data_IF_227528750639
#
_entry.id   IF_227528750639
#
_cell.length_a   1.000
_cell.length_b   1.000
_cell.length_c   1.000
_cell.angle_alpha   90.00
_cell.angle_beta   90.00
_cell.angle_gamma   90.00
#
_symmetry.space_group_name_H-M   'P 1'
#
loop_
_entity.id
_entity.type
_entity.pdbx_description
1 polymer ?
#
# COMPACT_ATOMS: atom_id res chain seq x y z
N UNK A 1 0.65 0.52 -27.73
CA UNK A 1 1.18 1.45 -26.28
C UNK A 1 1.81 1.68 -26.30
N UNK A 2 2.54 2.45 -25.47
CA UNK A 2 3.99 2.51 -25.00
C UNK A 2 4.70 2.35 -23.05
N UNK A 3 5.53 1.27 -23.29
CA UNK A 3 5.73 1.11 -21.69
C UNK A 3 6.93 1.41 -21.47
N UNK A 4 7.34 1.61 -20.41
CA UNK A 4 8.90 1.32 -19.58
C UNK A 4 8.33 1.18 -17.85
N UNK A 5 9.99 0.67 -17.31
CA UNK A 5 10.09 0.19 -15.68
C UNK A 5 11.45 1.03 -15.65
N UNK A 6 11.22 1.57 -14.67
CA UNK A 6 12.31 1.91 -13.77
C UNK A 6 12.49 1.44 -12.07
N UNK A 7 13.50 1.11 -11.94
CA UNK A 7 13.94 0.72 -10.47
C UNK A 7 15.08 1.81 -9.67
N UNK A 8 14.94 2.44 -9.36
CA UNK A 8 15.41 3.85 -8.24
C UNK A 8 15.85 3.23 -6.93
N UNK A 9 17.10 3.26 -6.38
CA UNK A 9 17.47 3.48 -5.00
C UNK A 9 16.98 4.55 -4.31
N UNK A 10 16.28 4.43 -3.34
CA UNK A 10 15.33 5.74 -2.46
C UNK A 10 16.41 5.55 -0.93
N UNK A 11 17.71 5.12 -0.53
CA UNK A 11 17.86 5.10 0.40
C UNK A 11 18.12 6.61 0.91
N UNK A 12 18.56 6.91 1.89
CA UNK A 12 18.27 8.26 2.58
C UNK A 12 19.89 8.74 2.45
N UNK A 13 20.57 9.68 2.18
CA UNK A 13 21.47 10.16 2.30
C UNK A 13 22.05 10.85 3.15
N UNK A 14 21.35 11.01 4.53
CA UNK A 14 21.56 11.16 5.76
C UNK A 14 21.20 10.97 7.23
N UNK A 15 21.19 10.73 8.38
CA UNK A 15 20.52 10.44 9.11
C UNK A 15 19.04 11.07 9.84
N UNK A 16 18.24 9.83 9.38
CA UNK A 16 16.61 10.34 9.66
C UNK A 16 16.06 9.56 10.30
N UNK A 17 15.22 9.84 11.19
CA UNK A 17 13.98 9.30 11.82
C UNK A 17 13.16 7.91 11.16
N UNK A 18 13.00 7.10 11.52
CA UNK A 18 11.82 5.71 10.47
C UNK A 18 10.61 6.33 11.21
N UNK A 19 9.66 6.00 9.57
CA UNK A 19 8.31 6.59 10.32
C UNK A 19 7.28 5.43 10.73
N UNK A 20 7.52 3.68 11.04
CA UNK A 20 6.27 3.35 11.46
C UNK A 20 5.60 3.24 12.74
N UNK A 21 6.96 3.62 13.65
CA UNK A 21 6.67 3.57 15.39
C UNK A 21 7.03 5.15 15.30
N UNK A 22 5.87 5.06 16.45
CA UNK A 22 5.91 6.53 17.39
C UNK A 22 6.93 6.32 18.44
N UNK A 23 7.56 5.20 18.96
CA UNK A 23 8.69 5.20 19.50
C UNK A 23 9.62 5.79 19.51
N UNK A 24 9.82 5.44 17.91
CA UNK A 24 11.67 5.05 17.30
C UNK A 24 11.48 7.04 16.82
N UNK A 25 12.09 7.91 17.14
CA UNK A 25 12.40 9.19 17.39
C UNK A 25 13.97 9.72 16.95
N UNK A 26 14.70 8.32 16.83
CA UNK A 26 16.10 9.00 17.07
C UNK A 26 16.29 8.50 15.57
N UNK A 27 16.90 9.23 15.01
CA UNK A 27 17.66 9.26 13.24
C UNK A 27 18.27 7.79 13.56
N UNK A 28 18.11 7.76 12.00
CA UNK A 28 18.99 6.04 11.84
C UNK A 28 19.78 6.68 10.18
N UNK A 29 21.10 5.81 10.19
CA UNK A 29 22.11 5.72 9.11
C UNK A 29 22.05 4.52 8.63
N UNK A 30 21.91 3.65 9.06
CA UNK A 30 21.97 2.25 8.62
C UNK A 30 21.00 1.74 7.89
N UNK A 31 21.27 1.26 6.61
CA UNK A 31 20.37 0.61 5.71
C UNK A 31 20.69 -0.67 5.46
N UNK A 32 20.40 -1.71 6.61
CA UNK A 32 19.98 -3.04 5.99
C UNK A 32 19.98 -4.10 4.27
N UNK A 33 18.36 -3.27 4.20
CA UNK A 33 18.36 -3.61 2.80
C UNK A 33 17.81 -2.45 2.72
N UNK A 34 18.31 -2.01 0.55
CA UNK A 34 18.16 -1.20 -0.14
C UNK A 34 16.33 -1.21 -0.46
N UNK A 35 16.58 0.14 -0.24
CA UNK A 35 14.55 0.90 -0.47
C UNK A 35 14.86 1.16 -1.84
N UNK A 36 13.95 0.85 -2.17
CA UNK A 36 13.45 1.37 -3.92
C UNK A 36 11.87 1.80 -4.07
N UNK A 37 12.15 2.60 -5.29
CA UNK A 37 10.68 3.86 -6.08
C UNK A 37 10.81 2.10 -7.27
N UNK A 38 9.45 1.63 -7.29
CA UNK A 38 9.61 0.31 -8.84
C UNK A 38 8.33 1.17 -9.45
N UNK A 39 8.83 1.70 -10.51
CA UNK A 39 7.96 2.62 -11.39
C UNK A 39 7.47 1.69 -12.49
N UNK A 40 6.33 1.58 -12.83
CA UNK A 40 5.32 1.44 -14.20
C UNK A 40 5.20 3.01 -15.13
N UNK A 41 5.93 2.82 -16.25
CA UNK A 41 4.76 3.76 -17.24
C UNK A 41 4.38 3.32 -17.85
N UNK A 42 3.47 3.64 -18.45
CA UNK A 42 2.03 3.54 -19.73
C UNK A 42 1.78 4.58 -20.47
N UNK A 43 1.64 4.36 -21.99
CA UNK A 43 1.51 5.49 -22.63
C UNK A 43 0.47 4.97 -23.61
N UNK A 44 -0.85 5.51 -23.73
CA UNK A 44 -1.74 5.20 -24.64
C UNK A 44 -2.58 6.79 -24.80
N UNK A 45 -2.91 6.58 -25.92
CA UNK A 45 -4.20 8.04 -26.77
C UNK A 45 -3.77 9.50 -26.57
N UNK A 46 -2.32 9.44 -26.14
CA UNK A 46 -1.68 10.49 -25.55
C UNK A 46 -1.70 11.01 -24.26
N UNK A 47 -1.90 10.00 -23.33
CA UNK A 47 -1.88 10.17 -21.94
C UNK A 47 -1.29 9.07 -21.19
N UNK A 48 -0.37 9.82 -20.60
CA UNK A 48 0.40 9.08 -19.75
C UNK A 48 -0.02 8.26 -18.42
N UNK A 49 0.37 7.34 -18.04
CA UNK A 49 -0.20 6.82 -16.55
C UNK A 49 1.20 6.01 -15.98
N UNK A 50 1.78 6.87 -14.49
CA UNK A 50 2.80 6.82 -13.79
C UNK A 50 2.44 5.96 -12.74
N UNK A 51 2.80 4.59 -12.76
CA UNK A 51 2.35 3.88 -10.92
C UNK A 51 4.10 3.54 -10.55
N UNK A 52 3.98 3.88 -9.32
CA UNK A 52 5.33 4.08 -8.49
C UNK A 52 5.09 3.75 -7.29
N UNK A 53 5.47 2.54 -7.01
CA UNK A 53 5.26 1.46 -5.52
C UNK A 53 6.96 1.73 -4.70
N UNK A 54 6.66 2.21 -3.42
CA UNK A 54 7.94 3.03 -3.06
C UNK A 54 7.66 2.21 -1.64
N UNK A 55 8.93 1.65 -1.12
CA UNK A 55 9.62 1.27 0.05
C UNK A 55 9.54 2.21 0.85
N UNK A 56 8.45 2.56 1.34
CA UNK A 56 7.89 4.04 2.51
C UNK A 56 6.64 3.13 3.10
N UNK A 57 6.59 3.63 4.03
CA UNK A 57 5.12 3.52 5.36
C UNK A 57 4.09 4.22 4.33
N UNK A 58 4.29 5.36 3.66
CA UNK A 58 3.16 6.54 3.01
C UNK A 58 4.01 6.86 1.73
N UNK A 59 2.70 7.18 0.80
CA UNK A 59 2.93 8.45 -0.02
C UNK A 59 2.38 9.89 0.06
N UNK A 60 2.68 10.44 0.63
CA UNK A 60 1.92 11.97 0.93
C UNK A 60 1.38 12.10 -0.37
N UNK A 61 0.52 13.39 -0.40
CA UNK A 61 -0.46 13.84 -1.52
C UNK A 61 0.53 14.82 -1.89
N UNK A 62 1.33 15.54 -1.22
CA UNK A 62 2.13 16.27 -1.82
C UNK A 62 3.40 15.81 -2.38
N UNK A 63 3.91 14.55 -2.68
CA UNK A 63 4.58 14.24 -3.29
C UNK A 63 4.39 14.06 -4.39
N UNK A 64 2.54 13.52 -4.55
CA UNK A 64 2.39 12.79 -5.66
C UNK A 64 2.07 14.06 -6.49
N UNK A 65 1.27 14.99 -6.19
CA UNK A 65 0.97 16.51 -6.98
C UNK A 65 2.55 17.27 -7.32
N UNK A 66 3.39 17.48 -7.04
CA UNK A 66 5.00 17.65 -6.84
C UNK A 66 5.31 16.70 -8.04
N UNK A 67 5.50 15.83 -8.19
CA UNK A 67 5.92 14.54 -8.98
C UNK A 67 4.98 14.76 -10.62
N UNK A 68 3.78 14.75 -10.41
CA UNK A 68 2.61 15.17 -11.61
C UNK A 68 3.18 16.13 -12.71
N UNK A 69 2.75 17.30 -12.01
CA UNK A 69 3.49 18.77 -12.18
C UNK A 69 4.27 18.40 -12.75
N UNK A 70 5.19 18.32 -12.07
CA UNK A 70 6.78 18.38 -13.33
C UNK A 70 6.67 17.49 -14.01
N UNK A 71 6.34 16.06 -14.35
CA UNK A 71 5.99 15.56 -15.48
C UNK A 71 5.43 15.84 -16.33
N UNK A 72 4.11 16.14 -16.23
CA UNK A 72 3.09 16.92 -17.19
C UNK A 72 3.85 18.51 -17.59
N UNK A 73 4.41 19.07 -17.06
CA UNK A 73 5.25 20.09 -17.56
C UNK A 73 6.24 19.70 -18.63
N UNK A 74 7.15 18.89 -17.78
CA UNK A 74 8.10 18.19 -18.97
C UNK A 74 7.97 17.29 -20.61
N UNK A 75 6.67 16.58 -20.21
CA UNK A 75 6.22 15.84 -20.68
C UNK A 75 5.36 16.50 -21.67
N UNK A 76 4.97 17.72 -21.52
CA UNK A 76 3.63 18.34 -22.15
C UNK A 76 2.30 16.71 -22.69
N UNK A 77 2.16 16.17 -22.13
CA UNK A 77 1.00 14.96 -22.24
C UNK A 77 0.41 15.26 -21.22
N UNK A 78 -1.18 15.31 -20.72
CA UNK A 78 -1.74 14.64 -19.82
C UNK A 78 -1.12 13.36 -18.72
N UNK A 79 -1.42 13.93 -17.19
CA UNK A 79 -0.16 12.36 -16.76
C UNK A 79 -0.81 12.26 -15.35
N UNK A 80 -1.13 11.03 -15.62
CA UNK A 80 -2.12 10.43 -14.47
C UNK A 80 -0.78 9.81 -13.31
N UNK A 81 -0.52 10.26 -12.58
CA UNK A 81 0.47 9.46 -11.66
C UNK A 81 -0.12 9.28 -9.86
N UNK A 82 -0.09 7.85 -9.49
CA UNK A 82 -0.44 6.67 -8.62
C UNK A 82 0.96 6.33 -7.93
N UNK A 83 1.01 7.12 -6.49
CA UNK A 83 1.78 6.41 -5.71
C UNK A 83 1.64 6.00 -4.64
N UNK A 84 2.14 4.65 -4.31
CA UNK A 84 1.82 3.91 -3.72
C UNK A 84 3.02 2.93 -2.39
N UNK A 85 2.83 3.70 -1.04
CA UNK A 85 3.47 2.94 0.01
C UNK A 85 3.57 1.40 -0.11
N UNK A 86 4.58 0.99 -0.04
CA UNK A 86 4.81 -0.58 0.56
C UNK A 86 4.12 -0.81 2.18
N UNK A 87 4.34 -0.16 2.76
CA UNK A 87 3.97 0.06 3.83
C UNK A 87 5.29 -0.77 4.91
N UNK A 88 6.28 -0.46 4.57
CA UNK A 88 7.19 -1.18 5.32
C UNK A 88 6.93 0.37 6.63
N UNK A 89 7.49 -0.34 8.17
CA UNK A 89 7.66 0.79 9.29
C UNK A 89 8.95 1.02 9.07
N UNK A 90 9.85 0.30 8.60
CA UNK A 90 10.75 0.93 8.72
C UNK A 90 11.72 1.79 7.81
N UNK A 91 11.01 2.16 6.97
CA UNK A 91 11.69 3.09 5.79
C UNK A 91 11.93 4.85 6.78
N UNK A 92 12.43 5.60 6.38
CA UNK A 92 12.54 6.97 6.61
C UNK A 92 11.34 7.42 6.55
N UNK A 93 10.85 8.69 7.43
CA UNK A 93 9.47 9.56 7.38
C UNK A 93 9.61 10.38 5.73
N UNK A 94 8.72 9.94 5.46
CA UNK A 94 8.74 11.45 4.44
C UNK A 94 7.60 12.25 4.90
N UNK A 95 7.39 12.56 5.79
CA UNK A 95 7.21 13.81 6.45
C UNK A 95 8.23 14.82 6.48
N UNK A 96 9.40 14.31 6.69
CA UNK A 96 10.32 15.05 6.60
C UNK A 96 10.71 15.60 5.38
N UNK A 97 10.76 16.90 4.90
CA UNK A 97 10.79 17.50 3.79
C UNK A 97 11.96 17.30 3.12
N UNK A 98 12.92 17.22 4.12
CA UNK A 98 14.34 16.82 3.23
C UNK A 98 14.12 15.33 2.36
N UNK A 99 14.12 14.30 2.93
CA UNK A 99 13.92 13.31 2.49
C UNK A 99 12.77 13.41 1.42
N UNK A 100 11.65 13.56 1.36
CA UNK A 100 10.41 13.59 0.55
C UNK A 100 10.95 14.20 -0.72
N UNK A 101 11.72 15.75 -0.66
CA UNK A 101 12.41 16.23 -1.71
C UNK A 101 13.06 15.58 -2.98
N UNK A 102 14.05 14.61 -1.58
CA UNK A 102 15.45 13.60 -2.48
C UNK A 102 14.16 12.56 -3.15
N UNK A 103 13.65 12.39 -3.01
CA UNK A 103 12.54 11.35 -3.48
C UNK A 103 11.89 11.47 -4.49
N UNK A 104 11.69 12.89 -4.48
CA UNK A 104 10.82 13.77 -5.55
C UNK A 104 11.28 13.91 -6.34
N UNK A 105 12.90 14.49 -6.75
CA UNK A 105 13.97 14.96 -7.88
C UNK A 105 14.13 13.47 -8.32
N UNK A 106 14.78 12.37 -7.28
CA UNK A 106 15.37 11.45 -7.67
C UNK A 106 14.18 10.41 -8.82
N UNK A 107 12.83 10.42 -8.76
CA UNK A 107 11.80 10.01 -9.02
C UNK A 107 11.70 10.88 -10.83
N UNK A 108 11.89 12.43 -10.43
CA UNK A 108 11.60 13.49 -12.05
C UNK A 108 12.77 13.17 -12.68
N UNK A 109 14.03 12.65 -12.06
CA UNK A 109 15.46 12.90 -13.16
C UNK A 109 15.37 11.68 -13.64
N UNK A 110 15.11 10.81 -13.16
CA UNK A 110 14.42 9.47 -13.88
C UNK A 110 13.98 9.27 -14.62
N UNK A 111 12.58 9.78 -14.58
CA UNK A 111 11.00 9.86 -15.41
C UNK A 111 11.31 10.86 -16.65
N UNK A 112 11.91 11.84 -16.42
CA UNK A 112 11.74 13.20 -17.24
C UNK A 112 12.49 12.68 -18.93
N UNK A 113 13.90 12.24 -18.43
CA UNK A 113 14.11 11.85 -19.96
C UNK A 113 14.08 10.13 -20.71
N UNK A 114 12.96 9.64 -19.70
CA UNK A 114 12.75 8.37 -20.06
C UNK A 114 12.02 8.45 -21.41
N UNK A 115 12.48 7.11 -22.29
CA UNK A 115 12.30 6.66 -23.57
C UNK A 115 11.27 5.49 -23.76
N UNK A 116 9.93 5.82 -23.67
CA UNK A 116 8.96 4.88 -23.69
C UNK A 116 9.41 3.93 -24.81
N UNK A 117 8.90 2.54 -25.22
CA UNK A 117 9.17 1.67 -26.15
C UNK A 117 7.39 1.24 -26.61
N UNK A 118 7.66 0.95 -27.58
CA UNK A 118 6.53 0.68 -28.39
C UNK A 118 5.97 -0.87 -28.04
N UNK A 119 4.71 -1.10 -27.49
CA UNK A 119 4.82 -2.61 -27.44
C UNK A 119 3.28 -3.15 -28.06
N UNK A 120 2.66 -4.25 -28.36
CA UNK A 120 1.77 -4.96 -28.24
C UNK A 120 1.45 -5.47 -26.68
N UNK A 121 0.62 -5.13 -26.02
CA UNK A 121 0.75 -5.72 -24.47
C UNK A 121 -0.87 -6.18 -24.11
N UNK A 122 -0.57 -7.23 -23.86
CA UNK A 122 -1.81 -8.45 -23.09
C UNK A 122 -1.65 -8.50 -21.64
N UNK A 123 -2.59 -8.61 -20.99
CA UNK A 123 -2.98 -8.64 -19.24
C UNK A 123 -3.44 -10.02 -18.95
N UNK A 124 -3.34 -10.27 -17.52
CA UNK A 124 -3.59 -11.24 -16.70
C UNK A 124 -3.56 -10.80 -15.33
N UNK A 125 -4.89 -11.77 -14.77
CA UNK A 125 -4.96 -11.81 -13.29
C UNK A 125 -5.49 -12.78 -12.95
N UNK A 126 -5.06 -12.99 -11.54
CA UNK A 126 -4.84 -14.06 -10.91
C UNK A 126 -5.06 -13.64 -9.44
N UNK A 127 -5.94 -14.26 -8.61
CA UNK A 127 -6.39 -13.91 -6.93
C UNK A 127 -6.49 -15.21 -6.37
N UNK A 128 -5.77 -15.31 -5.47
CA UNK A 128 -5.96 -16.23 -4.54
C UNK A 128 -6.21 -16.02 -2.69
N UNK A 129 -6.54 -16.96 -2.13
CA UNK A 129 -6.34 -16.56 -0.59
C UNK A 129 -4.98 -17.37 0.09
N UNK A 130 -4.09 -16.73 0.91
CA UNK A 130 -3.16 -16.77 1.17
C UNK A 130 -2.49 -16.49 2.86
N UNK A 131 -2.42 -17.32 3.42
CA UNK A 131 -2.64 -16.76 4.99
C UNK A 131 -1.71 -17.53 6.01
N UNK A 132 -0.23 -18.00 4.73
CA UNK A 132 0.70 -18.48 5.58
C UNK A 132 1.71 -17.03 6.29
N UNK A 133 1.51 -16.02 5.75
CA UNK A 133 2.57 -14.78 6.01
C UNK A 133 1.82 -13.57 6.96
N UNK A 134 0.42 -13.74 6.57
CA UNK A 134 -0.53 -12.75 7.51
C UNK A 134 -2.08 -13.39 7.97
N UNK A 135 -2.17 -12.80 8.99
CA UNK A 135 -3.54 -13.19 9.57
C UNK A 135 -4.08 -11.87 10.31
N UNK A 136 -5.02 -12.01 10.94
CA UNK A 136 -6.31 -10.90 11.63
C UNK A 136 -5.37 -10.87 13.38
N UNK A 137 -4.81 -9.36 13.33
CA UNK A 137 -3.87 -9.05 14.34
C UNK A 137 -4.29 -9.05 15.25
N UNK A 138 -6.06 -8.90 15.56
CA UNK A 138 -6.99 -8.44 16.57
C UNK A 138 -7.76 -10.25 17.22
N UNK A 139 -7.01 -10.73 18.17
CA UNK A 139 -7.22 -11.57 18.37
C UNK A 139 -8.62 -12.10 19.02
N UNK A 140 -9.63 -11.26 18.85
CA UNK A 140 -11.17 -11.92 18.72
C UNK A 140 -12.15 -11.65 17.73
N UNK A 141 -11.13 -11.31 16.66
CA UNK A 141 -11.49 -11.21 14.93
C UNK A 141 -10.87 -11.56 14.57
N UNK A 142 -11.77 -12.94 13.40
CA UNK A 142 -10.91 -13.03 12.21
C UNK A 142 -11.47 -13.14 11.07
N UNK A 143 -10.62 -13.12 9.87
CA UNK A 143 -11.02 -12.58 8.62
C UNK A 143 -10.62 -13.48 7.45
N UNK A 144 -11.17 -14.08 6.49
CA UNK A 144 -10.97 -14.65 5.06
C UNK A 144 -10.33 -13.62 4.05
N UNK A 145 -10.33 -12.44 4.11
CA UNK A 145 -10.32 -11.46 3.28
C UNK A 145 -8.62 -11.13 3.11
N UNK A 146 -8.01 -12.67 3.19
CA UNK A 146 -6.69 -12.01 3.04
C UNK A 146 -6.19 -12.85 1.85
N UNK A 147 -5.55 -11.89 0.85
CA UNK A 147 -5.43 -12.75 -0.53
C UNK A 147 -3.80 -12.40 -1.17
N UNK A 148 -3.12 -13.23 -2.00
CA UNK A 148 -2.55 -12.67 -2.85
C UNK A 148 -2.78 -12.72 -4.00
N UNK A 149 -2.21 -11.67 -4.92
CA UNK A 149 -2.71 -10.85 -6.50
C UNK A 149 -1.82 -11.04 -7.22
N UNK A 150 -1.71 -11.27 -8.67
CA UNK A 150 -0.94 -10.91 -9.59
C UNK A 150 -1.14 -10.49 -10.69
N UNK A 151 -1.23 -9.10 -11.00
CA UNK A 151 -1.28 -8.50 -12.43
C UNK A 151 -0.65 -8.57 -12.90
N UNK A 152 -0.28 -9.29 -14.58
CA UNK A 152 1.13 -9.46 -15.56
C UNK A 152 0.61 -9.14 -16.58
N UNK A 153 1.91 -8.22 -17.50
CA UNK A 153 1.62 -8.07 -18.23
C UNK A 153 2.44 -8.76 -19.22
N UNK A 154 2.68 -8.66 -20.56
CA UNK A 154 2.63 -9.90 -21.05
C UNK A 154 3.32 -8.79 -22.88
N UNK A 155 4.22 -9.38 -23.88
CA UNK A 155 4.63 -9.17 -24.76
C UNK A 155 4.71 -10.45 -25.67
N UNK A 156 3.46 -10.48 -26.28
CA UNK A 156 3.65 -11.99 -27.08
C UNK A 156 2.91 -13.39 -25.56
N UNK A 157 4.11 -13.96 -25.62
CA UNK A 157 3.84 -15.16 -24.52
C UNK A 157 4.89 -14.78 -23.23
N UNK A 158 5.90 -13.72 -23.19
CA UNK A 158 6.97 -13.11 -22.40
C UNK A 158 5.98 -12.28 -21.64
N UNK A 159 5.88 -12.80 -20.32
CA UNK A 159 5.95 -12.04 -18.94
C UNK A 159 7.36 -11.03 -19.36
N UNK A 160 6.68 -9.37 -19.01
CA UNK A 160 7.50 -8.04 -18.83
C UNK A 160 7.52 -7.47 -17.65
N UNK A 161 6.44 -7.06 -17.35
CA UNK A 161 6.09 -7.05 -15.79
C UNK A 161 5.17 -7.51 -15.02
N UNK A 162 5.03 -7.60 -13.73
CA UNK A 162 4.13 -8.07 -12.86
C UNK A 162 3.59 -6.63 -11.88
N UNK A 163 2.42 -6.84 -11.46
CA UNK A 163 2.26 -6.03 -10.05
C UNK A 163 1.60 -6.85 -8.89
N UNK A 164 2.06 -6.91 -7.99
CA UNK A 164 2.22 -8.22 -7.12
C UNK A 164 1.77 -7.83 -5.78
N UNK A 165 0.18 -7.89 -5.30
CA UNK A 165 -0.42 -7.41 -4.47
C UNK A 165 -0.42 -7.95 -3.04
N UNK A 166 -0.69 -7.91 -1.97
CA UNK A 166 -0.89 -8.76 -0.94
C UNK A 166 -1.02 -7.49 0.28
N UNK A 167 -2.42 -8.05 1.36
CA UNK A 167 -2.61 -7.54 2.77
C UNK A 167 -2.34 -8.14 3.73
N UNK A 168 -1.01 -7.70 4.03
CA UNK A 168 -0.47 -7.50 5.31
C UNK A 168 0.50 -6.56 6.05
N UNK A 169 0.46 -6.00 6.90
CA UNK A 169 1.16 -5.28 7.69
C UNK A 169 2.87 -5.58 7.85
N UNK A 170 4.00 -5.05 6.78
CA UNK A 170 5.49 -5.65 7.00
C UNK A 170 5.59 -5.22 8.53
N UNK A 171 5.76 -5.89 9.36
CA UNK A 171 6.01 -5.83 10.71
C UNK A 171 6.56 -6.69 11.17
N UNK A 172 7.30 -7.51 10.85
CA UNK A 172 8.01 -8.91 10.87
C UNK A 172 8.87 -8.82 12.36
N UNK A 173 9.69 -7.38 12.62
CA UNK A 173 10.92 -7.11 13.31
C UNK A 173 10.16 -5.71 14.06
N UNK A 174 10.83 -5.47 15.30
CA UNK A 174 10.70 -5.39 16.42
C UNK A 174 10.42 -3.31 16.27
N UNK A 175 10.41 -2.63 16.74
CA UNK A 175 9.94 -1.07 16.88
C UNK A 175 11.24 -0.39 17.12
N UNK A 176 12.25 -1.39 18.00
CA UNK A 176 13.81 -0.75 18.31
C UNK A 176 14.38 -1.13 17.37
N UNK A 177 14.53 -1.97 16.26
CA UNK A 177 15.30 -2.25 15.04
C UNK A 177 16.20 -1.03 14.52
N UNK A 178 17.39 -0.92 14.54
CA UNK A 178 18.85 -0.04 14.06
C UNK A 178 19.14 0.66 12.80
N UNK A 179 17.98 -0.39 11.86
CA UNK A 179 18.06 0.14 10.64
C UNK A 179 16.99 -0.05 9.51
N UNK A 180 17.04 0.48 8.54
CA UNK A 180 16.16 0.76 7.67
C UNK A 180 16.08 -0.67 6.44
N UNK A 181 15.02 -1.17 6.40
CA UNK A 181 15.16 -1.90 5.48
C UNK A 181 13.50 -1.94 5.03
N UNK A 182 13.49 -2.62 3.66
CA UNK A 182 11.94 -2.78 2.86
C UNK A 182 11.11 -4.01 3.41
N UNK A 183 11.85 -4.56 4.35
CA UNK A 183 11.02 -5.97 5.13
C UNK A 183 10.64 -6.74 3.75
N UNK A 184 9.89 -7.96 4.78
CA UNK A 184 9.46 -8.70 3.76
C UNK A 184 9.12 -8.54 1.92
N UNK A 185 8.04 -7.83 1.93
CA UNK A 185 7.73 -7.09 0.53
C UNK A 185 9.43 -7.32 -0.02
N UNK A 186 10.14 -6.20 0.09
CA UNK A 186 11.33 -5.50 -0.50
C UNK A 186 12.41 -7.33 -0.50
N UNK A 187 12.36 -7.95 0.50
CA UNK A 187 13.02 -9.31 0.49
C UNK A 187 12.47 -10.09 -0.68
N UNK A 188 10.84 -10.38 -1.31
CA UNK A 188 10.52 -11.49 -2.14
C UNK A 188 10.42 -10.78 -3.52
N UNK A 189 10.40 -9.15 -3.26
CA UNK A 189 10.88 -8.30 -4.67
C UNK A 189 12.16 -8.65 -5.21
N UNK A 190 13.09 -8.65 -4.48
CA UNK A 190 14.48 -9.01 -4.95
C UNK A 190 15.14 -10.33 -4.89
N UNK A 191 14.30 -11.46 -4.45
CA UNK A 191 14.38 -12.73 -5.04
C UNK A 191 13.52 -13.35 -6.13
N UNK A 192 13.06 -12.56 -6.14
CA UNK A 192 12.02 -12.34 -7.94
C UNK A 192 13.12 -11.82 -8.67
N UNK A 193 13.57 -10.53 -8.35
CA UNK A 193 14.61 -9.70 -9.50
C UNK A 193 15.65 -10.80 -10.07
N UNK A 194 16.15 -11.73 -9.05
CA UNK A 194 17.37 -12.61 -8.61
C UNK A 194 16.75 -13.83 -10.22
N UNK A 195 15.84 -14.16 -9.71
CA UNK A 195 15.25 -15.22 -10.71
C UNK A 195 14.86 -15.17 -11.70
N UNK A 196 14.09 -14.17 -12.48
CA UNK A 196 13.75 -13.08 -13.48
C UNK A 196 14.27 -12.14 -13.84
N UNK A 197 15.81 -12.17 -14.38
CA UNK A 197 16.25 -11.36 -14.96
C UNK A 197 16.08 -10.78 -15.79
N UNK A 198 15.24 -9.78 -16.04
CA UNK A 198 14.85 -8.49 -16.97
C UNK A 198 13.58 -8.54 -17.23
N UNK A 199 12.77 -8.92 -15.94
CA UNK A 199 11.53 -9.19 -15.66
C UNK A 199 11.21 -7.93 -14.28
N UNK A 200 10.32 -6.96 -14.74
CA UNK A 200 10.01 -6.21 -13.68
C UNK A 200 8.89 -6.54 -12.44
N UNK A 201 9.13 -6.49 -11.27
CA UNK A 201 8.08 -6.95 -10.52
C UNK A 201 7.82 -5.33 -9.48
N UNK A 202 7.00 -5.88 -8.96
CA UNK A 202 6.76 -4.27 -7.81
C UNK A 202 5.25 -4.56 -7.33
N UNK A 203 5.60 -4.85 -5.47
CA UNK A 203 5.07 -4.92 -4.41
C UNK A 203 3.83 -3.65 -3.79
N UNK A 204 2.54 -4.09 -4.11
CA UNK A 204 1.26 -3.27 -3.90
C UNK A 204 0.72 -3.19 -2.54
N UNK A 205 0.85 -2.85 -1.61
CA UNK A 205 -0.08 -3.48 0.02
C UNK A 205 -1.80 -3.36 -0.39
N UNK A 206 -2.33 -3.80 -0.04
CA UNK A 206 -4.12 -3.67 0.10
C UNK A 206 -4.15 -3.93 1.17
N UNK A 207 -5.45 -3.76 1.64
CA UNK A 207 -6.33 -3.11 2.86
C UNK A 207 -5.81 -4.28 3.96
N UNK A 208 -5.41 -3.73 4.65
CA UNK A 208 -4.38 -4.44 5.84
C UNK A 208 -4.53 -4.04 7.41
N UNK A 209 -5.59 -2.88 7.43
CA UNK A 209 -5.39 -2.57 8.86
C UNK A 209 -5.57 -3.31 10.14
N UNK A 210 -6.10 -4.66 9.52
CA UNK A 210 -6.50 -5.39 10.68
C UNK A 210 -5.68 -6.77 10.86
N UNK A 211 -4.66 -7.04 9.47
CA UNK A 211 -4.03 -8.21 9.14
C UNK A 211 -2.21 -7.40 9.40
N UNK A 212 -1.62 -8.42 9.96
CA UNK A 212 -0.19 -8.34 10.55
C UNK A 212 0.51 -9.92 10.53
N UNK A 213 1.83 -9.82 10.89
CA UNK A 213 2.78 -10.64 10.99
C UNK A 213 2.31 -11.22 12.26
N UNK A 214 1.67 -10.76 13.20
CA UNK A 214 1.69 -10.84 14.71
C UNK A 214 1.48 -12.11 15.40
N UNK A 215 0.69 -13.22 14.67
CA UNK A 215 0.03 -14.54 15.09
C UNK A 215 0.68 -15.72 14.15
N UNK A 216 1.63 -14.69 13.26
CA UNK A 216 2.03 -15.81 12.14
C UNK A 216 3.77 -16.51 12.60
N UNK A 217 4.33 -15.11 12.50
CA UNK A 217 5.60 -14.87 12.97
C UNK A 217 6.14 -15.66 14.49
N UNK A 218 7.15 -16.12 14.87
CA UNK A 218 7.75 -17.06 16.34
C UNK A 218 8.35 -15.91 16.93
N UNK A 219 9.22 -15.25 16.32
CA UNK A 219 10.45 -14.36 17.01
C UNK A 219 10.14 -12.71 15.87
N UNK A 220 10.59 -11.93 16.00
CA UNK A 220 10.90 -10.49 15.56
C UNK A 220 12.39 -10.51 15.37
N UNK A 221 13.05 -11.02 14.54
CA UNK A 221 14.10 -10.73 13.71
C UNK A 221 14.13 -11.00 12.27
N UNK A 222 15.52 -10.31 11.77
CA UNK A 222 16.15 -10.47 9.89
C UNK A 222 15.69 -11.71 9.97
N UNK A 223 16.24 -12.79 10.29
CA UNK A 223 16.61 -14.36 10.04
C UNK A 223 14.49 -14.72 9.62
N UNK A 224 13.52 -13.72 10.81
CA UNK A 224 11.78 -13.87 10.74
C UNK A 224 11.54 -13.24 9.21
N UNK A 225 11.76 -12.07 9.13
CA UNK A 225 12.12 -11.42 8.25
C UNK A 225 12.07 -11.98 6.41
N UNK A 226 12.82 -12.67 6.64
CA UNK A 226 14.18 -13.15 5.53
C UNK A 226 12.99 -14.46 4.81
N UNK A 227 12.65 -15.16 5.94
CA UNK A 227 11.95 -16.15 6.05
C UNK A 227 10.44 -16.20 5.39
N UNK A 228 9.65 -15.09 6.03
CA UNK A 228 8.31 -14.36 5.30
C UNK A 228 8.79 -13.80 3.98
N UNK A 229 9.87 -13.45 3.65
CA UNK A 229 10.04 -12.41 1.97
C UNK A 229 10.22 -13.82 1.31
N UNK A 230 10.28 -15.05 1.30
CA UNK A 230 11.13 -16.42 0.60
C UNK A 230 9.59 -16.96 0.23
N UNK A 231 8.76 -16.97 1.84
CA UNK A 231 7.77 -17.51 1.73
C UNK A 231 6.79 -16.72 0.65
N UNK A 232 7.04 -15.86 0.70
CA UNK A 232 5.83 -14.47 0.09
C UNK A 232 6.12 -14.76 -1.55
N UNK A 233 7.23 -14.84 -1.78
CA UNK A 233 8.09 -15.07 -3.07
C UNK A 233 7.30 -16.07 -3.62
N UNK A 234 7.78 -17.35 -2.86
CA UNK A 234 6.68 -18.71 -3.63
C UNK A 234 5.75 -18.66 -4.12
N UNK A 235 4.79 -18.16 -3.24
CA UNK A 235 3.58 -17.98 -2.99
C UNK A 235 3.36 -16.67 -4.67
N UNK A 236 4.15 -15.69 -5.16
CA UNK A 236 3.70 -15.06 -6.46
C UNK A 236 4.58 -16.34 -7.04
N UNK A 237 5.56 -16.59 -7.22
CA UNK A 237 5.93 -17.43 -8.20
C UNK A 237 4.60 -18.77 -8.77
N UNK A 238 4.25 -19.01 -7.59
CA UNK A 238 2.96 -20.24 -7.89
C UNK A 238 2.38 -19.16 -8.22
N UNK A 239 1.31 -18.10 -8.00
CA UNK A 239 0.42 -17.28 -8.94
C UNK A 239 0.82 -16.79 -10.06
N UNK A 240 2.30 -16.60 -10.53
CA UNK A 240 2.54 -15.89 -11.75
C UNK A 240 2.72 -17.43 -12.63
N UNK A 241 2.85 -18.57 -12.89
CA UNK A 241 3.11 -19.85 -13.08
C UNK A 241 1.27 -20.16 -13.46
N UNK A 242 0.05 -19.87 -12.77
CA UNK A 242 -1.36 -20.14 -12.78
C UNK A 242 -1.34 -19.73 -14.28
N UNK A 243 -1.90 -20.46 -14.88
CA UNK A 243 -2.70 -20.39 -16.51
C UNK A 243 -3.99 -19.27 -16.33
N UNK A 244 -3.90 -18.26 -16.75
CA UNK A 244 -4.71 -17.12 -17.00
C UNK A 244 -4.81 -16.58 -17.97
N UNK A 245 -6.46 -16.08 -18.72
CA UNK A 245 -6.79 -15.76 -19.57
C UNK A 245 -5.93 -14.21 -20.03
N UNK A 246 -5.36 -14.15 -20.82
CA UNK A 246 -4.93 -12.79 -21.16
C UNK A 246 -5.51 -11.63 -22.04
N UNK A 247 -5.60 -10.58 -21.68
CA UNK A 247 -6.52 -9.45 -22.72
C UNK A 247 -5.57 -8.40 -23.22
N UNK A 248 -6.22 -7.96 -23.67
CA UNK A 248 -5.74 -6.76 -24.39
C UNK A 248 -5.54 -5.38 -22.92
N UNK A 249 -4.06 -4.75 -23.45
CA UNK A 249 -4.03 -3.69 -22.07
C UNK A 249 -4.61 -2.37 -23.16
N UNK A 250 -5.90 -2.41 -22.30
CA UNK A 250 -6.85 -0.89 -22.64
C UNK A 250 -6.75 -0.14 -20.76
N UNK A 251 -6.09 0.91 -20.86
CA UNK A 251 -6.23 2.00 -20.35
C UNK A 251 -7.42 3.23 -19.87
N UNK A 252 -7.45 3.48 -18.71
CA UNK A 252 -8.58 4.71 -18.43
C UNK A 252 -8.53 4.78 -16.68
N UNK A 253 -9.18 5.94 -16.47
CA UNK A 253 -8.56 6.30 -14.91
C UNK A 253 -10.05 7.33 -14.92
N UNK A 254 -10.53 6.96 -13.61
CA UNK A 254 -11.35 7.25 -12.86
C UNK A 254 -10.92 7.85 -11.27
N UNK A 255 -11.83 8.98 -10.91
CA UNK A 255 -11.98 9.52 -9.72
C UNK A 255 -13.42 9.18 -8.83
N UNK A 256 -13.44 8.93 -7.97
CA UNK A 256 -14.86 9.54 -6.92
C UNK A 256 -14.45 10.06 -5.60
N UNK A 257 -14.63 11.57 -5.36
CA UNK A 257 -14.98 11.92 -3.80
C UNK A 257 -15.69 11.61 -3.29
N UNK A 258 -15.27 11.16 -1.86
CA UNK A 258 -16.31 10.95 -0.79
C UNK A 258 -16.31 11.64 0.68
N UNK A 259 -17.39 12.26 1.04
CA UNK A 259 -17.53 13.23 1.42
C UNK A 259 -17.64 12.13 3.28
N UNK A 260 -16.40 13.05 4.19
CA UNK A 260 -16.33 12.10 5.31
C UNK A 260 -17.31 13.06 6.01
N UNK A 261 -17.87 12.21 7.35
CA UNK A 261 -18.43 12.34 8.50
C UNK A 261 -17.79 11.67 9.60
N UNK A 262 -17.57 12.52 10.62
CA UNK A 262 -17.03 11.87 11.67
C UNK A 262 -17.99 11.80 12.61
N UNK A 263 -17.53 10.63 13.80
CA UNK A 263 -18.39 10.04 14.78
C UNK A 263 -17.03 10.01 16.00
N UNK A 264 -16.97 11.12 16.36
CA UNK A 264 -15.85 11.38 17.30
C UNK A 264 -16.27 10.75 18.96
N UNK A 265 -15.49 9.30 19.07
CA UNK A 265 -15.69 8.49 20.90
C UNK A 265 -15.10 9.31 21.70
N UNK A 266 -16.19 9.87 22.73
CA UNK A 266 -15.60 10.35 24.13
C UNK A 266 -14.51 9.02 24.82
N UNK A 267 -12.91 9.35 25.18
CA UNK A 267 -12.34 7.97 25.55
C UNK A 267 -13.01 8.03 27.25
N UNK A 268 -13.88 9.38 28.09
CA UNK A 268 -14.39 8.35 29.22
C UNK A 268 -15.46 7.75 29.14
N UNK A 269 -16.17 7.59 27.94
CA UNK A 269 -17.53 6.78 27.59
C UNK A 269 -17.09 5.45 27.47
N UNK A 270 -15.41 5.35 27.31
CA UNK A 270 -15.36 3.99 26.81
C UNK A 270 -14.45 2.62 28.01
N UNK A 271 -15.46 1.66 27.95
CA UNK A 271 -14.95 0.21 28.82
C UNK A 271 -14.08 -0.55 28.46
N UNK A 272 -13.09 -0.67 29.08
CA UNK A 272 -12.06 -1.51 28.18
C UNK A 272 -12.50 -3.23 28.35
N UNK A 273 -12.63 -3.72 27.75
CA UNK A 273 -12.89 -5.21 28.07
C UNK A 273 -12.53 -6.47 29.19
N UNK A 274 -12.40 -6.89 30.13
CA UNK A 274 -11.30 -7.48 30.82
C UNK A 274 -10.99 -8.56 30.75
N UNK A 275 -11.28 -9.13 29.71
CA UNK A 275 -10.48 -10.17 28.67
C UNK A 275 -9.53 -9.79 27.74
N UNK A 276 -9.44 -8.62 27.80
CA UNK A 276 -7.98 -7.58 26.83
C UNK A 276 -6.65 -8.53 27.67
N UNK A 277 -5.71 -8.65 27.05
CA UNK A 277 -4.50 -8.81 27.54
C UNK A 277 -3.59 -7.37 27.77
N UNK A 278 -2.61 -7.53 29.12
CA UNK A 278 -1.69 -6.69 29.13
C UNK A 278 -1.17 -5.48 28.22
N UNK A 279 -0.81 -6.79 27.11
CA UNK A 279 -0.33 -5.93 25.74
C UNK A 279 -1.22 -5.16 25.35
N UNK A 280 -2.45 -5.98 25.13
CA UNK A 280 -3.81 -5.31 24.56
C UNK A 280 -4.39 -3.79 24.79
N UNK A 281 -4.27 -3.64 26.12
CA UNK A 281 -4.58 -2.63 27.42
C UNK A 281 -3.13 -1.60 27.11
N UNK A 282 -2.01 -2.20 27.06
CA UNK A 282 -0.98 -1.18 26.41
C UNK A 282 -1.06 -0.45 25.04
N UNK A 283 -1.38 -1.13 24.58
CA UNK A 283 -1.56 -0.68 22.53
C UNK A 283 -3.27 -0.01 22.62
N UNK A 284 -3.93 -0.26 23.69
CA UNK A 284 -5.31 0.38 23.53
C UNK A 284 -5.48 1.74 24.11
N UNK A 285 -4.24 2.69 24.94
CA UNK A 285 -4.01 3.51 25.41
C UNK A 285 -3.00 4.62 24.71
N UNK A 286 -2.49 3.88 23.50
CA UNK A 286 -2.37 4.95 22.50
C UNK A 286 -3.58 5.65 21.70
N UNK A 287 -4.24 4.32 21.34
CA UNK A 287 -5.72 4.65 20.55
C UNK A 287 -6.41 5.41 21.61
N UNK A 288 -6.27 5.28 22.48
CA UNK A 288 -7.40 6.54 23.57
C UNK A 288 -6.74 7.87 23.40
N UNK A 289 -5.38 7.97 23.05
CA UNK A 289 -4.76 9.31 23.29
C UNK A 289 -5.09 10.31 21.90
N UNK A 290 -4.85 9.19 20.82
CA UNK A 290 -5.24 9.44 19.81
C UNK A 290 -6.69 9.91 19.53
N UNK A 291 -8.01 9.30 20.09
CA UNK A 291 -8.94 9.92 20.26
C UNK A 291 -9.18 11.09 21.23
N UNK A 292 -8.19 11.06 21.76
CA UNK A 292 -8.79 12.17 23.21
C UNK A 292 -7.57 13.72 21.91
N UNK A 293 -6.87 13.36 21.06
CA UNK A 293 -6.43 14.43 20.48
C UNK A 293 -7.35 14.96 19.12
N UNK A 294 -8.29 14.13 18.71
CA UNK A 294 -9.03 14.05 17.63
C UNK A 294 -10.63 15.00 18.49
N UNK A 295 -10.95 14.80 19.42
CA UNK A 295 -11.87 15.09 20.19
C UNK A 295 -11.30 17.03 20.67
N UNK A 296 -10.13 16.68 20.97
CA UNK A 296 -9.33 18.70 21.16
C UNK A 296 -9.25 19.10 20.16
N UNK A 297 -9.14 18.75 18.75
CA UNK A 297 -8.60 19.05 17.73
C UNK A 297 -9.74 18.64 16.23
N UNK A 298 -11.24 18.89 16.39
CA UNK A 298 -12.35 18.31 15.13
C UNK A 298 -11.54 19.33 13.58
N UNK A 299 -11.13 20.20 13.75
CA UNK A 299 -10.66 21.40 12.89
C UNK A 299 -9.65 20.57 12.20
N UNK A 300 -8.81 20.12 12.82
CA UNK A 300 -7.74 19.15 11.75
C UNK A 300 -8.61 18.05 11.26
N UNK A 301 -9.65 17.87 11.04
CA UNK A 301 -10.33 16.35 10.56
C UNK A 301 -10.64 16.07 9.24
N UNK A 302 -10.42 15.88 7.89
CA UNK A 302 -10.60 15.79 6.47
C UNK A 302 -11.97 15.83 6.54
N UNK A 303 -12.88 16.49 5.07
CA UNK A 303 -14.24 16.66 5.24
C UNK A 303 -14.03 15.51 3.95
N UNK A 304 -13.05 15.24 3.43
CA UNK A 304 -13.51 14.77 1.86
C UNK A 304 -12.09 13.87 2.13
N UNK A 305 -12.61 12.89 0.68
CA UNK A 305 -11.05 11.95 0.43
C UNK A 305 -11.17 11.23 -1.13
N UNK A 306 -10.47 11.27 -1.91
CA UNK A 306 -10.58 10.61 -3.43
C UNK A 306 -9.88 9.02 -3.53
N UNK A 307 -11.17 7.78 -3.89
CA UNK A 307 -10.46 7.03 -4.22
C UNK A 307 -10.31 7.14 -5.93
N UNK A 308 -9.28 6.32 -6.42
CA UNK A 308 -8.87 6.61 -7.74
C UNK A 308 -8.97 5.14 -7.93
N UNK A 309 -8.98 5.08 -9.22
CA UNK A 309 -9.26 3.32 -10.13
C UNK A 309 -8.59 3.96 -11.41
N UNK A 310 -7.51 2.72 -11.63
CA UNK A 310 -6.79 2.66 -12.80
C UNK A 310 -7.54 1.12 -13.36
N UNK A 311 -8.04 1.55 -14.73
CA UNK A 311 -8.06 0.32 -15.27
C UNK A 311 -6.91 -0.30 -16.78
N UNK A 312 -7.15 -1.89 -16.34
CA UNK A 312 -6.07 -2.10 -17.32
C UNK A 312 -6.23 -3.00 -17.74
N UNK A 313 -7.32 -3.16 -19.21
CA UNK A 313 -7.69 -4.09 -19.69
C UNK A 313 -8.79 -4.33 -19.04
N UNK A 314 -9.31 -5.40 -18.77
CA UNK A 314 -10.70 -6.50 -17.77
C UNK A 314 -10.66 -5.77 -16.52
N UNK A 315 -9.05 -5.43 -15.98
CA UNK A 315 -8.95 -5.35 -14.50
C UNK A 315 -9.08 -3.59 -14.06
N UNK A 316 -9.34 -3.69 -12.65
CA UNK A 316 -8.85 -2.29 -12.22
C UNK A 316 -7.90 -2.41 -10.63
N UNK A 317 -7.19 -1.36 -10.73
CA UNK A 317 -6.91 -1.50 -9.27
C UNK A 317 -7.46 0.03 -8.90
N UNK A 318 -7.80 -0.38 -7.44
CA UNK A 318 -8.38 1.01 -6.74
C UNK A 318 -7.64 1.67 -5.62
N UNK A 319 -7.13 2.58 -5.94
CA UNK A 319 -6.51 3.21 -4.58
C UNK A 319 -7.40 4.11 -3.58
N UNK A 320 -6.46 3.70 -2.62
CA UNK A 320 -6.95 4.73 -1.35
C UNK A 320 -5.92 5.28 -0.46
N UNK A 321 -5.82 6.32 0.40
CA UNK A 321 -4.83 6.77 1.13
C UNK A 321 -4.86 6.11 2.63
N UNK A 322 -5.96 5.19 3.36
CA UNK A 322 -6.46 4.54 4.27
C UNK A 322 -5.28 3.55 4.67
N UNK A 323 -5.52 3.38 6.07
CA UNK A 323 -5.53 1.96 6.13
C UNK A 323 -6.57 1.43 6.36
N UNK A 324 -7.24 0.76 5.53
CA UNK A 324 -8.72 0.05 5.32
C UNK A 324 -8.49 -1.67 6.12
N UNK A 325 -9.55 -2.03 6.89
CA UNK A 325 -9.43 -3.13 7.25
C UNK A 325 -9.67 -4.35 6.16
N UNK A 326 -9.55 -5.39 6.01
CA UNK A 326 -9.10 -6.39 5.12
C UNK A 326 -10.92 -6.72 4.63
N UNK A 327 -11.85 -6.44 5.32
CA UNK A 327 -13.43 -6.65 4.86
C UNK A 327 -13.63 -5.30 3.64
N UNK A 328 -13.25 -4.81 3.46
CA UNK A 328 -13.21 -3.81 2.35
C UNK A 328 -12.79 -3.96 1.10
N UNK A 329 -11.96 -5.92 1.02
CA UNK A 329 -11.42 -6.58 0.15
C UNK A 329 -12.55 -7.25 -0.47
N UNK A 330 -13.99 -7.19 0.45
CA UNK A 330 -15.26 -7.86 0.12
C UNK A 330 -16.04 -7.20 -1.36
N UNK A 331 -15.63 -6.04 -1.21
CA UNK A 331 -16.12 -4.67 -2.48
C UNK A 331 -15.63 -5.25 -3.52
N UNK A 332 -14.29 -6.05 -3.77
CA UNK A 332 -13.42 -6.17 -5.52
C UNK A 332 -13.86 -7.76 -5.46
N UNK A 333 -14.73 -8.83 -4.83
CA UNK A 333 -14.47 -9.87 -4.91
C UNK A 333 -15.35 -10.35 -6.23
N UNK A 334 -16.20 -9.69 -6.67
CA UNK A 334 -17.22 -10.22 -7.51
C UNK A 334 -16.77 -9.75 -9.00
N UNK A 335 -15.23 -8.49 -8.72
CA UNK A 335 -14.58 -7.94 -10.10
C UNK A 335 -13.40 -8.36 -10.50
N UNK A 336 -13.19 -8.15 -11.64
CA UNK A 336 -11.41 -8.01 -11.62
C UNK A 336 -10.61 -6.83 -11.32
N UNK A 337 -10.35 -6.72 -10.09
CA UNK A 337 -10.21 -5.69 -9.55
C UNK A 337 -9.61 -6.05 -7.88
N UNK A 338 -8.70 -5.18 -7.25
CA UNK A 338 -7.82 -5.33 -5.90
C UNK A 338 -8.01 -3.98 -5.73
N UNK A 339 -7.80 -3.62 -4.08
CA UNK A 339 -7.72 -2.66 -3.66
C UNK A 339 -6.49 -2.77 -3.10
N UNK A 340 -6.07 -1.41 -3.44
CA UNK A 340 -4.47 -0.94 -2.76
C UNK A 340 -4.58 0.48 -1.99
N UNK A 341 -4.07 0.13 -1.16
CA UNK A 341 -4.33 1.00 0.15
C UNK A 341 -2.72 2.12 0.01
N UNK A 342 -2.30 3.19 1.15
CA UNK A 342 -1.23 4.08 1.32
C UNK A 342 -0.97 4.36 0.43
N UNK A 343 -2.26 4.47 -0.56
CA UNK A 343 -1.63 5.56 -2.15
C UNK A 343 -2.50 6.69 -1.87
N UNK A 344 -2.15 7.85 -3.31
CA UNK A 344 -2.33 8.89 -3.04
C UNK A 344 -2.56 9.77 -2.00
N UNK A 345 -2.03 9.86 -0.62
CA UNK A 345 -1.51 10.52 0.46
C UNK A 345 -1.73 8.73 1.67
N UNK A 346 -1.87 9.53 2.89
CA UNK A 346 -1.79 8.92 3.81
C UNK A 346 -2.93 9.33 4.85
N UNK A 347 -3.44 8.29 5.40
CA UNK A 347 -4.76 9.19 6.12
C UNK A 347 -4.70 7.42 7.68
N UNK A 348 -5.44 7.50 8.45
CA UNK A 348 -5.88 6.76 9.66
C UNK A 348 -6.49 5.53 9.01
N UNK A 349 -6.71 4.59 10.45
CA UNK A 349 -7.19 3.42 10.17
C UNK A 349 -8.77 3.65 9.95
N UNK A 350 -8.77 2.72 9.05
CA UNK A 350 -10.53 2.94 8.72
C UNK A 350 -11.41 1.50 9.15
N UNK A 351 -11.78 1.29 10.22
CA UNK A 351 -12.60 -0.21 10.51
C UNK A 351 -13.62 -0.69 9.69
N UNK A 352 -13.53 -1.93 9.54
CA UNK A 352 -14.84 -3.01 8.48
C UNK A 352 -16.17 -2.50 8.91
N UNK A 353 -16.76 -2.04 7.92
CA UNK A 353 -18.39 -1.72 8.88
C UNK A 353 -19.29 -2.41 9.57
N UNK A 354 -18.82 -3.82 9.51
CA UNK A 354 -19.37 -4.71 10.34
C UNK A 354 -18.11 -5.22 12.02
N UNK A 355 -17.14 -3.94 11.96
CA UNK A 355 -16.53 -4.59 12.73
C UNK A 355 -17.21 -3.50 13.99
N UNK A 356 -17.36 -3.74 15.59
CA UNK A 356 -17.94 -3.37 16.86
C UNK A 356 -17.04 -3.15 17.73
N UNK A 357 -16.06 -3.85 17.26
CA UNK A 357 -14.73 -4.13 18.20
C UNK A 357 -14.04 -2.83 18.60
N UNK A 358 -13.40 -2.57 20.06
CA UNK A 358 -12.42 -1.89 20.37
C UNK A 358 -10.97 -2.57 20.27
N UNK A 359 -9.82 -1.35 19.63
CA UNK A 359 -9.13 -1.86 19.38
C UNK A 359 -7.88 -0.45 19.24
N UNK A 360 -7.05 -0.72 19.16
CA UNK A 360 -5.78 0.86 18.71
C UNK A 360 -6.13 1.43 17.22
N UNK A 361 -6.56 0.71 16.47
CA UNK A 361 -7.17 0.79 14.97
C UNK A 361 -8.21 1.67 15.04
N UNK A 362 -9.51 0.93 15.67
CA UNK A 362 -10.90 1.41 15.96
C UNK A 362 -11.00 2.52 16.38
N UNK A 363 -9.69 2.90 17.58
CA UNK A 363 -9.88 4.06 18.40
C UNK A 363 -9.15 5.35 17.63
N UNK A 364 -8.78 4.77 16.44
CA UNK A 364 -8.11 6.13 15.28
C UNK A 364 -9.21 6.14 14.14
N UNK A 365 -9.76 5.16 14.17
CA UNK A 365 -11.09 5.79 13.12
C UNK A 365 -12.06 6.34 13.77
N UNK A 366 -11.80 7.69 12.85
CA UNK A 366 -13.02 8.79 13.55
C UNK A 366 -14.06 9.22 12.65
N UNK A 367 -14.37 8.10 11.47
CA UNK A 367 -15.54 7.82 10.36
C UNK A 367 -17.34 7.30 11.06
N UNK A 368 -17.93 8.36 10.82
CA UNK A 368 -19.41 7.47 10.76
C UNK A 368 -19.28 6.24 10.01
N UNK A 369 -20.55 5.13 10.66
CA UNK A 369 -20.90 3.99 9.89
C UNK A 369 -21.18 4.32 8.62
N UNK A 370 -22.07 5.84 8.54
CA UNK A 370 -22.30 5.92 6.75
C UNK A 370 -21.46 6.06 5.92
N UNK A 371 -20.45 6.78 6.94
CA UNK A 371 -19.32 6.87 5.51
C UNK A 371 -18.21 6.11 5.34
N UNK A 372 -18.47 4.83 6.29
CA UNK A 372 -17.57 3.43 6.29
C UNK A 372 -18.38 2.41 5.21
N UNK A 373 -19.56 2.49 5.28
CA UNK A 373 -20.50 1.94 4.33
C UNK A 373 -20.72 1.96 2.99
N UNK A 374 -20.20 3.91 2.55
CA UNK A 374 -20.02 4.62 1.42
C UNK A 374 -18.77 4.49 1.09
N UNK A 375 -17.56 3.79 1.45
CA UNK A 375 -16.15 3.36 0.76
C UNK A 375 -16.70 1.76 0.42
N UNK A 376 -17.55 1.24 0.86
CA UNK A 376 -17.28 0.19 0.31
C UNK A 376 -18.42 0.42 -1.18
N UNK A 377 -19.08 0.88 -0.90
CA UNK A 377 -20.12 1.14 -2.19
C UNK A 377 -19.42 1.69 -3.30
N UNK A 378 -18.17 2.66 -2.75
CA UNK A 378 -17.56 3.35 -3.91
C UNK A 378 -16.43 2.05 -4.68
N UNK A 379 -15.92 1.48 -3.25
CA UNK A 379 -14.91 0.35 -4.14
C UNK A 379 -15.63 -0.28 -4.80
N UNK A 380 -16.50 -0.71 -4.63
CA UNK A 380 -17.41 -1.90 -5.42
C UNK A 380 -17.99 -1.08 -6.98
N UNK A 381 -18.43 0.01 -6.89
CA UNK A 381 -18.44 0.78 -7.96
C UNK A 381 -17.81 0.95 -8.82
N UNK A 382 -16.14 1.15 -8.58
CA UNK A 382 -15.03 1.42 -9.29
C UNK A 382 -14.45 0.21 -9.67
N UNK A 383 -14.78 -0.83 -8.79
CA UNK A 383 -14.56 -2.76 -9.24
C UNK A 383 -15.46 -2.73 -10.65
N UNK A 384 -16.48 -2.23 -11.02
CA UNK A 384 -17.92 -3.11 -11.37
C UNK A 384 -17.66 -2.13 -13.23
N UNK A 385 -17.39 -0.66 -13.09
CA UNK A 385 -17.50 0.25 -14.20
C UNK A 385 -16.16 1.02 -14.48
#
# INVERSE_FOLDING_TARGET
>A
MKIQTVKLNINPREPIRAAGFAQQVAPLDTVRDPLFARVLVLEQNGCRYVHAALDSLQAPIALVNEVRERLEQAWGLPTHVIISGTHTHFAPDMRVESYRNQVRDQLCEALIPLTLREAELTCSYVREPFTQVGQSRISHWTTDQIFAHALCFYEGDKRIASLLIYNCHPTSLNGDTPFFTSEYPGYAMRQLDAKYPGEFFSFLQSAAGDVSTRFTRKEQTPAQMEHFGAVMAEEFERLLARPAQKYPVELDYAERVVELKHELKDPADLVIPDYYSERERITLQYGIERSKENLAHPEKLRHQTTFTALKIGPFRLIFSEFELFSEYNTATLHGRSALICYSQGYSHYVAGPSFDGMTYESLQDTLSADTRRAFLDVIRQLSEN
#
